data_IF_930243243548
#
_entry.id   IF_930243243548
#
_cell.length_a   1.000
_cell.length_b   1.000
_cell.length_c   1.000
_cell.angle_alpha   90.00
_cell.angle_beta   90.00
_cell.angle_gamma   90.00
#
_symmetry.space_group_name_H-M   'P 1'
#
loop_
_entity.id
_entity.type
_entity.pdbx_description
1 polymer ?
#
# COMPACT_ATOMS: atom_id res chain seq x y z
N UNK A 1 2.91 15.35 -1.71
CA UNK A 1 1.18 14.86 -1.45
C UNK A 1 1.14 13.88 -3.03
N UNK A 2 0.54 12.95 -2.75
CA UNK A 2 -0.09 11.74 -3.68
C UNK A 2 -1.85 11.89 -3.16
N UNK A 3 -1.86 11.63 -5.04
CA UNK A 3 -3.59 11.05 -4.64
C UNK A 3 -3.50 9.78 -5.22
N UNK A 4 -4.14 8.87 -4.97
CA UNK A 4 -4.66 7.55 -5.16
C UNK A 4 -6.15 7.39 -5.69
N UNK A 5 -6.42 6.85 -6.52
CA UNK A 5 -8.12 6.31 -6.81
C UNK A 5 -8.27 4.73 -7.68
N UNK A 6 -9.02 4.39 -7.04
CA UNK A 6 -8.89 3.01 -7.36
C UNK A 6 -10.74 2.17 -7.58
N UNK A 7 -10.76 2.43 -8.89
CA UNK A 7 -12.27 1.61 -9.55
C UNK A 7 -11.76 0.10 -8.94
N UNK A 8 -12.82 -0.31 -8.31
CA UNK A 8 -13.21 -1.81 -8.31
C UNK A 8 -13.79 -2.89 -9.04
N UNK A 9 -13.59 -3.66 -9.83
CA UNK A 9 -13.81 -4.74 -10.83
C UNK A 9 -14.50 -5.88 -10.47
N UNK A 10 -14.07 -5.82 -9.15
CA UNK A 10 -14.61 -7.43 -8.75
C UNK A 10 -13.36 -7.53 -7.50
N UNK A 11 -13.88 -9.15 -6.83
CA UNK A 11 -12.87 -9.47 -5.75
C UNK A 11 -12.57 -10.70 -5.79
N UNK A 12 -11.78 -11.84 -4.99
CA UNK A 12 -11.61 -12.91 -4.99
C UNK A 12 -11.73 -13.13 -3.79
N UNK A 13 -12.54 -14.02 -3.96
CA UNK A 13 -13.02 -15.33 -3.05
C UNK A 13 -11.87 -16.07 -1.71
N UNK A 14 -12.13 -16.70 -1.09
CA UNK A 14 -11.89 -17.34 0.28
C UNK A 14 -10.85 -18.83 -0.30
N UNK A 15 -11.23 -18.70 -1.79
CA UNK A 15 -10.61 -20.03 -2.79
C UNK A 15 -10.01 -19.25 -3.44
N UNK A 16 -9.67 -18.34 -3.38
CA UNK A 16 -9.17 -17.76 -4.66
C UNK A 16 -9.20 -17.84 -6.45
N UNK A 17 -11.01 -18.04 -6.01
CA UNK A 17 -11.47 -17.22 -7.66
C UNK A 17 -11.97 -15.93 -7.70
N UNK A 18 -11.80 -15.56 -8.78
CA UNK A 18 -11.94 -14.12 -8.81
C UNK A 18 -13.53 -14.09 -9.52
N UNK A 19 -14.44 -13.13 -9.07
CA UNK A 19 -15.92 -12.67 -9.09
C UNK A 19 -15.67 -11.19 -9.53
N UNK A 20 -16.50 -11.20 -11.04
CA UNK A 20 -16.58 -9.65 -11.01
C UNK A 20 -17.26 -9.34 -10.35
N UNK A 21 -17.35 -7.62 -9.95
CA UNK A 21 -18.94 -7.11 -9.40
C UNK A 21 -20.09 -7.56 -9.68
N UNK A 22 -20.90 -7.73 -9.17
CA UNK A 22 -22.60 -7.51 -10.01
C UNK A 22 -23.08 -6.36 -10.18
N UNK A 23 -23.89 -6.59 -11.45
CA UNK A 23 -24.23 -5.55 -12.24
C UNK A 23 -25.00 -4.76 -10.96
N UNK A 24 -25.37 -3.55 -11.24
CA UNK A 24 -25.89 -2.30 -10.58
C UNK A 24 -24.81 -1.89 -8.97
N UNK A 25 -24.05 -2.68 -8.69
CA UNK A 25 -22.73 -2.07 -8.00
C UNK A 25 -21.71 -1.52 -8.26
N UNK A 26 -21.10 -0.73 -7.76
CA UNK A 26 -19.86 -0.03 -7.87
C UNK A 26 -18.95 0.40 -6.41
N UNK A 27 -17.83 0.34 -6.66
CA UNK A 27 -16.98 0.87 -5.67
C UNK A 27 -15.60 1.77 -5.92
N UNK A 28 -15.37 2.90 -5.84
CA UNK A 28 -14.29 3.79 -5.88
C UNK A 28 -13.89 4.14 -5.15
N UNK A 29 -12.87 3.88 -4.20
CA UNK A 29 -11.52 4.10 -3.36
C UNK A 29 -10.67 5.28 -3.17
N UNK A 30 -10.38 6.02 -3.20
CA UNK A 30 -9.85 7.70 -3.39
C UNK A 30 -8.81 7.54 -1.89
N UNK A 31 -7.57 8.37 -1.86
CA UNK A 31 -6.76 8.21 -0.52
C UNK A 31 -5.30 10.00 -1.14
N UNK A 32 -6.06 10.56 -0.19
CA UNK A 32 -4.47 11.46 -0.41
C UNK A 32 -3.88 11.07 0.47
N UNK A 33 -2.81 11.38 0.24
CA UNK A 33 -1.56 11.22 1.04
C UNK A 33 -1.11 12.34 0.94
N UNK A 34 -0.37 12.95 2.57
CA UNK A 34 0.63 13.97 2.64
C UNK A 34 1.28 13.18 3.49
N UNK A 35 2.80 13.17 2.87
CA UNK A 35 3.83 12.81 3.16
C UNK A 35 5.01 13.56 3.48
N UNK A 36 5.93 13.65 4.50
CA UNK A 36 7.13 14.41 4.69
C UNK A 36 8.16 13.12 5.40
N UNK A 37 9.54 13.26 4.46
CA UNK A 37 10.46 12.50 4.94
C UNK A 37 11.48 13.34 5.08
N UNK A 38 12.02 13.14 6.35
CA UNK A 38 13.52 13.66 6.74
C UNK A 38 14.67 12.65 6.76
N UNK A 39 16.12 13.34 5.65
CA UNK A 39 17.00 12.62 6.24
C UNK A 39 17.88 13.07 7.64
N UNK A 40 17.98 12.59 8.33
CA UNK A 40 18.67 12.30 9.65
C UNK A 40 19.97 12.41 9.78
N UNK A 41 20.96 11.82 9.44
CA UNK A 41 21.92 11.43 9.20
C UNK A 41 22.06 10.63 7.44
N UNK A 42 23.61 10.62 7.22
CA UNK A 42 23.68 10.29 5.85
C UNK A 42 22.96 9.13 5.30
N UNK A 43 22.98 8.05 6.24
CA UNK A 43 22.63 7.06 6.18
C UNK A 43 21.05 6.32 6.58
N UNK A 44 20.34 7.41 6.88
CA UNK A 44 19.16 7.58 7.56
C UNK A 44 18.02 8.68 7.26
N UNK A 45 17.03 7.90 7.02
CA UNK A 45 15.41 8.79 6.60
C UNK A 45 14.52 8.19 7.88
N UNK A 46 13.68 9.35 8.25
CA UNK A 46 12.41 8.94 8.70
C UNK A 46 11.68 9.38 8.25
N UNK A 47 10.26 9.01 7.39
CA UNK A 47 9.22 9.37 6.73
C UNK A 47 7.68 9.42 7.31
N UNK A 48 6.90 10.48 7.90
CA UNK A 48 5.70 10.41 8.01
C UNK A 48 4.83 9.85 7.04
N UNK A 49 3.45 9.41 6.92
CA UNK A 49 2.59 9.36 6.13
C UNK A 49 1.11 9.92 6.95
N UNK A 50 0.51 10.51 6.64
CA UNK A 50 -1.42 10.81 6.69
C UNK A 50 -1.99 10.66 5.84
N UNK A 51 -2.95 9.78 5.79
CA UNK A 51 -3.56 9.76 4.84
C UNK A 51 -5.06 10.33 4.82
N UNK A 52 -5.55 10.82 3.71
CA UNK A 52 -7.05 10.86 3.89
C UNK A 52 -7.82 10.31 2.72
N UNK A 53 -9.04 9.26 3.34
CA UNK A 53 -9.63 7.97 2.64
C UNK A 53 -10.60 8.84 2.45
N UNK A 54 -11.35 8.40 1.26
CA UNK A 54 -12.88 8.78 0.67
C UNK A 54 -13.43 7.57 0.08
N UNK A 55 -14.63 7.23 0.19
CA UNK A 55 -14.75 5.27 -0.35
C UNK A 55 -16.37 6.18 -0.71
N UNK A 56 -16.26 5.72 -2.20
CA UNK A 56 -17.93 5.79 -2.80
C UNK A 56 -18.42 3.94 -3.04
N UNK A 57 -19.85 4.12 -2.62
CA UNK A 57 -20.36 2.65 -2.72
C UNK A 57 -21.46 2.55 -2.62
N UNK A 58 -22.16 1.91 -4.33
CA UNK A 58 -23.25 1.99 -4.68
C UNK A 58 -23.71 0.17 -4.78
N UNK A 59 -24.96 -0.01 -4.27
CA UNK A 59 -25.43 -1.49 -4.42
C UNK A 59 -26.69 -1.18 -4.63
N UNK A 60 -27.53 -1.93 -5.09
CA UNK A 60 -28.88 -1.60 -5.60
C UNK A 60 -30.07 -1.11 -4.57
N UNK A 61 -30.46 0.12 -4.83
CA UNK A 61 -31.04 0.64 -4.02
C UNK A 61 -30.54 1.81 -3.33
N UNK A 62 -29.20 1.30 -2.68
CA UNK A 62 -28.31 2.07 -2.29
C UNK A 62 -27.36 2.73 -1.99
N UNK A 63 -26.48 4.11 -2.20
CA UNK A 63 -25.44 4.94 -2.94
C UNK A 63 -25.12 5.79 -1.57
N UNK A 64 -23.72 5.30 -1.16
CA UNK A 64 -22.90 6.16 -0.12
C UNK A 64 -22.11 6.29 -0.25
N UNK A 65 -21.60 7.80 0.15
CA UNK A 65 -20.03 8.67 0.42
C UNK A 65 -19.94 8.34 1.73
N UNK A 66 -18.56 8.57 2.28
CA UNK A 66 -18.07 8.46 3.46
C UNK A 66 -16.74 8.57 2.98
N UNK A 67 -15.65 8.53 4.67
CA UNK A 67 -13.79 8.81 4.35
C UNK A 67 -13.72 9.52 5.67
N UNK A 68 -12.25 9.60 5.67
CA UNK A 68 -11.99 10.56 6.90
C UNK A 68 -9.95 10.34 7.07
N UNK A 69 -9.86 10.87 8.00
CA UNK A 69 -8.42 10.38 8.64
C UNK A 69 -8.48 9.07 8.53
N UNK A 70 -7.25 8.57 7.75
CA UNK A 70 -6.94 7.33 7.69
C UNK A 70 -5.55 6.69 8.56
N UNK A 71 -5.28 5.71 8.78
CA UNK A 71 -4.07 5.37 9.86
C UNK A 71 -3.07 5.81 9.77
N UNK A 72 -2.17 6.78 10.67
CA UNK A 72 -0.70 7.24 10.59
C UNK A 72 -0.08 6.62 10.18
N UNK A 73 1.54 6.56 9.48
CA UNK A 73 2.50 6.19 9.58
C UNK A 73 3.57 6.94 9.78
N UNK A 74 4.38 6.06 10.73
CA UNK A 74 5.82 6.46 10.84
C UNK A 74 6.84 4.94 10.42
N UNK A 75 8.12 5.57 9.95
CA UNK A 75 8.65 4.82 8.90
C UNK A 75 10.24 5.29 8.69
N UNK A 76 11.28 4.06 8.99
CA UNK A 76 12.33 5.12 8.94
C UNK A 76 13.14 3.32 8.55
N UNK A 77 14.40 4.22 7.20
CA UNK A 77 15.24 3.55 6.07
C UNK A 77 16.29 3.67 7.01
N UNK A 78 16.93 3.07 6.62
CA UNK A 78 18.51 3.34 7.11
C UNK A 78 19.35 2.27 6.15
N UNK A 79 20.54 3.02 5.45
CA UNK A 79 21.23 2.25 4.20
C UNK A 79 22.26 1.86 4.58
N UNK A 80 22.16 0.58 4.61
CA UNK A 80 23.65 0.05 4.84
C UNK A 80 24.77 0.12 3.69
N UNK A 81 24.44 0.23 3.03
CA UNK A 81 25.13 0.05 1.70
C UNK A 81 24.36 0.95 0.73
N UNK A 82 24.47 2.23 -0.29
CA UNK A 82 23.98 2.60 -0.97
C UNK A 82 24.27 2.39 -2.23
N UNK A 83 22.65 2.27 -3.04
CA UNK A 83 22.85 1.76 -4.45
C UNK A 83 23.89 2.83 -5.09
N UNK A 84 24.27 2.05 -6.71
CA UNK A 84 24.79 2.29 -7.36
C UNK A 84 26.44 2.48 -6.70
N UNK A 85 26.72 2.70 -5.78
CA UNK A 85 27.95 2.67 -4.62
C UNK A 85 29.08 1.22 -5.70
N UNK A 86 28.69 0.21 -6.25
CA UNK A 86 29.07 -1.06 -6.28
C UNK A 86 28.34 -1.44 -7.63
N UNK A 87 29.08 -2.10 -9.11
CA UNK A 87 28.55 -2.55 -9.85
C UNK A 87 28.33 -4.28 -9.71
N UNK A 88 28.32 -4.54 -8.69
CA UNK A 88 28.20 -5.85 -8.00
C UNK A 88 27.57 -6.10 -6.70
N UNK A 89 27.85 -5.52 -5.81
CA UNK A 89 26.92 -5.24 -4.56
C UNK A 89 25.58 -4.56 -4.90
N UNK A 90 24.32 -4.58 -4.58
CA UNK A 90 23.41 -4.09 -4.60
C UNK A 90 23.23 -3.11 -3.10
N UNK A 91 22.54 -1.85 -3.25
CA UNK A 91 22.44 -1.40 -1.85
C UNK A 91 21.26 -1.82 -1.43
N UNK A 92 21.77 -1.71 -0.27
CA UNK A 92 21.14 -2.21 1.69
C UNK A 92 20.49 -1.57 2.20
N UNK A 93 18.78 -1.75 2.36
CA UNK A 93 18.71 -0.94 3.59
C UNK A 93 17.65 -1.86 4.09
N UNK A 94 17.55 -1.19 5.25
CA UNK A 94 16.79 -1.41 6.63
C UNK A 94 16.15 -0.75 6.48
N UNK A 95 14.07 -1.85 6.97
CA UNK A 95 13.09 -0.73 6.68
C UNK A 95 11.83 -1.16 8.31
N UNK A 96 12.07 -0.01 8.56
CA UNK A 96 11.07 -0.35 9.75
C UNK A 96 9.45 0.52 9.99
N UNK A 97 8.97 0.36 10.46
CA UNK A 97 7.60 0.87 10.82
C UNK A 97 6.37 1.18 11.67
N UNK A 98 6.08 1.63 12.79
CA UNK A 98 4.56 1.78 13.20
C UNK A 98 3.70 2.51 12.46
N UNK A 99 2.28 1.75 12.45
CA UNK A 99 1.18 2.35 12.00
C UNK A 99 0.27 2.30 13.09
N UNK A 100 -0.05 3.70 13.04
CA UNK A 100 -1.54 3.84 14.14
C UNK A 100 -2.63 4.10 14.04
N UNK A 101 -3.53 3.36 14.76
CA UNK A 101 -4.90 2.86 14.54
C UNK A 101 -5.68 4.45 14.58
N UNK A 102 -5.41 5.45 13.79
CA UNK A 102 -5.78 6.96 14.04
C UNK A 102 -7.13 6.84 13.04
N UNK A 103 -7.49 6.01 11.72
CA UNK A 103 -8.77 5.73 10.92
C UNK A 103 -9.54 5.15 11.75
N UNK A 104 -11.02 5.52 11.34
CA UNK A 104 -11.98 4.48 11.87
C UNK A 104 -11.70 3.03 11.50
N UNK A 105 -11.76 2.01 12.09
CA UNK A 105 -12.06 1.14 12.14
C UNK A 105 -13.69 0.21 11.33
N UNK A 106 -13.42 -0.49 10.68
CA UNK A 106 -14.78 -1.36 10.36
C UNK A 106 -16.21 -1.59 10.84
N UNK A 107 -15.68 -1.93 12.14
CA UNK A 107 -16.69 -2.40 13.19
C UNK A 107 -17.50 -1.18 13.68
N UNK A 108 -16.75 0.21 13.36
CA UNK A 108 -17.07 1.75 13.92
C UNK A 108 -17.83 2.34 13.03
N UNK A 109 -17.75 1.96 11.76
CA UNK A 109 -18.75 2.51 10.86
C UNK A 109 -19.85 3.15 11.16
N UNK A 110 -20.78 3.93 10.70
CA UNK A 110 -21.33 4.36 10.99
C UNK A 110 -22.59 4.18 9.45
N UNK A 111 -22.25 4.35 8.86
CA UNK A 111 -22.64 4.05 7.56
C UNK A 111 -22.98 2.73 7.12
N UNK A 112 -24.43 2.53 6.36
CA UNK A 112 -24.09 1.15 5.99
C UNK A 112 -23.52 0.48 5.09
N UNK A 113 -22.93 1.04 4.46
CA UNK A 113 -21.96 0.25 3.29
C UNK A 113 -20.32 0.20 3.90
N UNK A 114 -20.10 0.88 5.17
CA UNK A 114 -19.00 0.99 5.85
C UNK A 114 -18.03 2.00 4.99
N UNK A 115 -18.86 3.04 4.24
CA UNK A 115 -17.55 3.88 3.39
C UNK A 115 -16.91 4.88 4.50
N UNK A 116 -17.14 5.24 5.83
CA UNK A 116 -16.68 6.01 6.73
C UNK A 116 -15.36 5.18 7.29
N UNK A 117 -15.43 3.77 7.33
CA UNK A 117 -14.21 2.85 7.70
C UNK A 117 -12.77 3.79 6.90
N UNK A 118 -11.81 3.94 7.73
CA UNK A 118 -10.79 4.43 7.27
C UNK A 118 -9.41 3.87 7.58
N UNK A 119 -9.57 3.10 8.22
CA UNK A 119 -8.32 2.25 9.28
C UNK A 119 -8.75 0.94 9.58
N UNK A 120 -7.36 0.28 10.48
CA UNK A 120 -7.46 -1.28 10.65
C UNK A 120 -7.81 -1.68 11.88
N UNK A 121 -7.91 -0.24 12.97
CA UNK A 121 -8.52 -0.42 14.59
C UNK A 121 -6.99 -0.97 14.85
N UNK A 122 -5.67 -1.67 14.61
CA UNK A 122 -5.09 -2.32 15.22
C UNK A 122 -3.77 -1.53 15.26
N UNK A 123 -2.55 -1.42 16.28
CA UNK A 123 -1.23 -0.80 15.94
C UNK A 123 -0.56 -2.27 14.84
N UNK A 124 0.07 -1.36 13.82
CA UNK A 124 0.86 -2.50 13.46
C UNK A 124 2.54 -2.08 13.41
N UNK A 125 3.30 -2.91 13.21
CA UNK A 125 4.92 -3.01 13.65
C UNK A 125 5.56 -3.67 12.43
N UNK A 126 5.90 -2.91 11.49
CA UNK A 126 6.50 -3.28 10.02
C UNK A 126 8.32 -3.61 9.88
N UNK A 127 8.55 -4.74 9.30
CA UNK A 127 9.91 -4.50 9.44
C UNK A 127 10.47 -5.25 8.32
N UNK A 128 11.77 -5.01 7.16
CA UNK A 128 11.76 -5.05 6.37
C UNK A 128 12.83 -4.72 5.32
N UNK A 129 13.35 -5.39 4.54
CA UNK A 129 14.87 -5.04 3.93
C UNK A 129 14.63 -5.04 2.47
N UNK A 130 15.36 -3.50 1.75
CA UNK A 130 14.86 -3.31 0.73
C UNK A 130 16.54 -3.76 -0.14
N UNK A 131 16.57 -4.06 -1.43
CA UNK A 131 17.96 -4.63 -2.38
C UNK A 131 17.79 -3.48 -3.65
N UNK A 132 18.24 -2.82 -3.95
CA UNK A 132 18.78 -1.59 -4.89
C UNK A 132 19.75 -1.71 -5.71
N UNK A 133 19.69 -1.55 -7.33
CA UNK A 133 20.72 -1.74 -8.04
C UNK A 133 20.15 -1.10 -9.53
N UNK A 134 21.91 -0.11 -9.44
CA UNK A 134 21.62 0.34 -10.75
C UNK A 134 22.53 -0.45 -11.60
N UNK A 135 22.15 -0.15 -13.21
CA UNK A 135 22.77 -1.10 -14.00
C UNK A 135 22.73 0.33 -15.58
N UNK A 136 23.30 1.23 -15.42
CA UNK A 136 23.57 2.80 -16.00
C UNK A 136 22.32 3.15 -15.83
N UNK A 137 21.52 3.25 -16.62
CA UNK A 137 20.18 3.92 -16.50
C UNK A 137 19.15 2.97 -16.11
N UNK A 138 19.19 1.80 -16.02
CA UNK A 138 17.96 0.92 -15.09
C UNK A 138 18.20 0.61 -14.03
N UNK A 139 17.28 0.42 -13.62
CA UNK A 139 17.34 0.59 -12.04
C UNK A 139 16.04 -1.15 -11.25
N UNK A 140 16.94 -1.34 -11.25
CA UNK A 140 16.21 -2.83 -10.08
C UNK A 140 15.66 -2.65 -8.62
N UNK A 141 15.05 -2.71 -7.77
CA UNK A 141 14.64 -2.83 -6.62
C UNK A 141 13.75 -4.00 -6.29
N UNK A 142 13.91 -5.06 -5.12
CA UNK A 142 13.47 -5.24 -4.36
C UNK A 142 13.26 -5.36 -2.99
N UNK A 143 11.91 -5.08 -2.48
CA UNK A 143 11.71 -5.05 -1.22
C UNK A 143 10.43 -5.99 -0.56
N UNK A 144 11.43 -6.57 0.83
CA UNK A 144 10.14 -7.74 1.25
C UNK A 144 9.88 -7.09 2.37
N UNK A 145 8.93 -6.80 3.07
CA UNK A 145 8.49 -6.81 4.50
C UNK A 145 7.76 -7.39 5.06
N UNK A 146 7.46 -7.78 6.17
CA UNK A 146 6.56 -8.51 7.55
C UNK A 146 6.09 -7.39 8.49
N UNK A 147 4.89 -7.71 8.90
CA UNK A 147 3.65 -6.79 9.14
C UNK A 147 3.16 -7.43 10.48
N UNK A 148 3.31 -7.31 11.56
CA UNK A 148 2.89 -7.66 12.79
C UNK A 148 1.52 -6.51 13.17
N UNK A 149 0.25 -7.35 13.72
CA UNK A 149 -0.65 -6.36 14.04
C UNK A 149 -1.10 -6.66 15.86
N UNK A 150 -1.15 -5.88 16.68
CA UNK A 150 -1.69 -5.91 18.09
C UNK A 150 -3.04 -6.19 18.02
N UNK A 151 -3.29 -7.39 18.86
CA UNK A 151 -4.66 -8.02 19.58
C UNK A 151 -5.28 -6.76 19.29
N UNK A 152 -6.68 -6.76 19.38
CA UNK A 152 -7.56 -5.74 19.62
C UNK A 152 -8.89 -6.18 20.04
N UNK A 153 -9.58 -5.94 20.77
CA UNK A 153 -10.99 -6.15 20.89
C UNK A 153 -12.53 -5.60 20.66
N UNK A 154 -13.12 -6.32 19.75
CA UNK A 154 -14.33 -5.95 18.77
C UNK A 154 -15.77 -6.21 19.60
N UNK A 155 -16.53 -5.58 19.92
CA UNK A 155 -17.82 -5.90 21.10
C UNK A 155 -17.40 -7.05 21.33
N UNK A 156 -16.37 -7.19 22.46
CA UNK A 156 -15.65 -8.06 23.50
C UNK A 156 -15.29 -9.45 23.08
N UNK A 157 -14.73 -9.79 21.80
CA UNK A 157 -14.32 -10.12 21.22
C UNK A 157 -12.79 -9.95 20.97
N UNK A 158 -12.11 -11.04 21.61
CA UNK A 158 -10.88 -10.93 21.55
C UNK A 158 -10.14 -11.32 19.67
N UNK A 159 -9.34 -10.39 19.28
CA UNK A 159 -9.44 -10.59 17.48
C UNK A 159 -7.61 -10.15 17.53
N UNK A 160 -7.40 -10.88 16.52
CA UNK A 160 -5.61 -10.74 16.06
C UNK A 160 -5.58 -11.11 14.24
N UNK A 161 -5.54 -9.55 13.71
CA UNK A 161 -5.14 -10.05 12.20
C UNK A 161 -3.88 -10.87 12.29
N UNK A 162 -4.03 -11.30 11.10
CA UNK A 162 -2.63 -12.33 10.93
C UNK A 162 -1.65 -11.05 9.71
N UNK A 163 -0.47 -12.12 10.69
CA UNK A 163 0.98 -11.03 10.14
C UNK A 163 0.81 -10.89 8.57
N UNK A 164 0.75 -9.92 7.82
CA UNK A 164 0.77 -9.30 6.68
C UNK A 164 2.15 -9.27 6.51
N UNK A 165 2.53 -10.04 4.85
CA UNK A 165 3.83 -9.83 4.45
C UNK A 165 3.68 -9.14 2.93
N UNK A 166 4.80 -8.36 2.20
CA UNK A 166 4.76 -7.75 1.28
C UNK A 166 5.95 -7.71 0.26
N UNK A 167 6.03 -8.22 -0.71
CA UNK A 167 6.82 -8.15 -2.07
C UNK A 167 6.91 -7.41 -2.54
N UNK A 168 7.99 -6.65 -3.21
CA UNK A 168 7.54 -5.35 -4.23
C UNK A 168 8.96 -5.61 -5.26
N UNK A 169 8.72 -6.00 -6.03
CA UNK A 169 9.97 -6.21 -7.73
C UNK A 169 9.30 -4.53 -8.30
N UNK A 170 10.87 -3.99 -8.67
CA UNK A 170 10.39 -2.69 -9.10
C UNK A 170 11.81 -2.65 -10.20
N UNK A 171 11.01 -2.13 -11.75
CA UNK A 171 12.13 -2.32 -12.82
C UNK A 171 12.15 -0.68 -13.23
N UNK A 172 12.94 0.23 -13.44
CA UNK A 172 13.22 1.58 -13.43
C UNK A 172 14.05 1.85 -14.76
N UNK A 173 13.68 2.62 -15.68
CA UNK A 173 14.69 3.36 -16.64
C UNK A 173 14.15 4.66 -15.82
N UNK A 174 15.79 5.72 -16.52
CA UNK A 174 16.51 7.21 -16.50
C UNK A 174 16.68 7.79 -17.71
N UNK A 175 15.59 8.54 -17.96
CA UNK A 175 16.29 9.56 -18.85
C UNK A 175 17.22 10.43 -18.90
N UNK A 176 17.72 10.59 -19.93
CA UNK A 176 18.81 12.25 -20.01
C UNK A 176 18.76 13.16 -19.05
N UNK A 177 16.98 13.56 -19.16
CA UNK A 177 16.58 14.67 -18.37
C UNK A 177 15.73 14.44 -17.48
N UNK A 178 16.29 13.57 -16.33
CA UNK A 178 15.69 12.85 -15.05
C UNK A 178 14.38 12.79 -15.12
N UNK A 179 13.94 12.20 -16.29
CA UNK A 179 12.49 11.71 -15.99
C UNK A 179 12.67 10.16 -16.43
N UNK A 180 11.53 9.71 -15.49
CA UNK A 180 11.98 8.08 -15.51
C UNK A 180 10.26 7.34 -15.44
N UNK A 181 10.64 5.94 -15.73
CA UNK A 181 9.53 5.33 -16.12
C UNK A 181 9.52 4.29 -15.33
N UNK A 182 8.88 3.55 -14.67
CA UNK A 182 9.12 2.42 -14.14
C UNK A 182 7.86 0.89 -13.92
N UNK A 183 7.92 0.10 -14.20
CA UNK A 183 6.95 -1.08 -13.77
C UNK A 183 7.36 -1.94 -12.57
N UNK A 184 6.23 -2.31 -11.96
CA UNK A 184 6.45 -2.78 -10.03
C UNK A 184 5.07 -3.99 -10.31
N UNK A 185 5.80 -4.97 -9.53
CA UNK A 185 5.19 -5.99 -9.36
C UNK A 185 4.91 -6.04 -7.61
N UNK A 186 3.88 -6.02 -6.85
CA UNK A 186 3.58 -6.24 -5.51
C UNK A 186 2.77 -7.12 -5.19
N UNK A 187 2.82 -8.15 -3.87
CA UNK A 187 2.42 -9.10 -3.61
C UNK A 187 2.34 -8.83 -2.32
N UNK A 188 0.72 -8.79 -1.84
CA UNK A 188 0.57 -9.07 -0.35
C UNK A 188 0.11 -10.51 -0.17
N UNK A 189 -0.22 -10.34 0.93
CA UNK A 189 -0.17 -11.46 1.92
C UNK A 189 -0.64 -11.95 3.33
N UNK A 190 -1.75 -12.05 3.38
CA UNK A 190 -2.11 -11.80 4.77
C UNK A 190 -2.26 -13.59 5.67
N UNK A 191 -1.40 -13.60 6.79
CA UNK A 191 -1.86 -15.11 7.16
C UNK A 191 -3.58 -14.94 8.08
N UNK A 192 -4.25 -15.95 8.38
CA UNK A 192 -5.43 -16.39 9.22
C UNK A 192 -5.40 -15.69 10.26
N UNK A 193 -7.06 -14.54 10.10
CA UNK A 193 -6.16 -13.80 11.87
C UNK A 193 -6.94 -15.03 12.80
N UNK A 194 -7.45 -14.05 13.90
CA UNK A 194 -7.45 -15.48 15.51
C UNK A 194 -8.63 -14.60 15.90
N UNK A 195 -9.34 -15.60 16.34
CA UNK A 195 -10.69 -15.01 17.14
C UNK A 195 -10.20 -15.83 18.50
N UNK A 196 -10.55 -14.88 19.91
CA UNK A 196 -10.06 -15.88 21.37
C UNK A 196 -8.95 -16.99 21.11
N UNK A 197 -8.10 -16.43 20.19
CA UNK A 197 -7.38 -17.32 20.73
C UNK A 197 -7.22 -18.29 18.89
N UNK A 198 -8.33 -18.96 18.78
CA UNK A 198 -8.58 -20.05 17.99
C UNK A 198 -8.43 -19.35 16.43
N UNK A 199 -7.17 -20.08 15.32
CA UNK A 199 -7.41 -19.18 13.52
C UNK A 199 -8.86 -19.73 13.25
N UNK A 200 -9.09 -18.34 13.02
CA UNK A 200 -10.20 -18.27 11.68
C UNK A 200 -9.47 -18.90 9.99
N UNK A 201 -10.52 -20.40 9.83
CA UNK A 201 -9.84 -20.83 8.50
C UNK A 201 -10.05 -20.31 7.76
N UNK A 202 -9.64 -19.82 6.66
CA UNK A 202 -9.74 -19.53 4.98
C UNK A 202 -10.20 -17.56 5.19
N UNK A 203 -9.11 -17.22 6.50
CA UNK A 203 -10.04 -15.64 6.42
C UNK A 203 -8.85 -14.94 6.45
N UNK A 204 -7.45 -15.49 5.58
CA UNK A 204 -6.26 -14.82 5.34
C UNK A 204 -6.65 -14.12 3.91
N UNK A 205 -5.71 -13.34 3.56
CA UNK A 205 -5.70 -12.56 2.21
C UNK A 205 -4.39 -12.32 1.27
N UNK A 206 -4.82 -12.19 -0.06
CA UNK A 206 -3.65 -12.15 -0.82
C UNK A 206 -4.43 -11.02 -1.91
N UNK A 207 -3.79 -10.19 -2.56
CA UNK A 207 -3.62 -9.22 -3.69
C UNK A 207 -2.31 -9.40 -3.81
N UNK A 208 -2.56 -9.58 -5.74
CA UNK A 208 -0.92 -9.15 -6.98
C UNK A 208 -1.62 -7.76 -7.22
N UNK A 209 -0.51 -7.11 -7.36
CA UNK A 209 -0.79 -6.07 -8.15
C UNK A 209 0.36 -5.39 -9.34
N UNK A 210 0.25 -4.91 -10.12
CA UNK A 210 0.99 -4.76 -11.43
C UNK A 210 0.89 -3.04 -11.79
N UNK A 211 2.15 -2.44 -11.89
CA UNK A 211 1.75 -1.00 -11.48
C UNK A 211 2.92 -0.52 -12.78
N UNK A 212 1.93 0.70 -13.95
CA UNK A 212 3.40 1.54 -14.64
C UNK A 212 3.24 2.67 -14.20
N UNK A 213 4.55 3.01 -13.66
CA UNK A 213 4.76 4.37 -13.23
C UNK A 213 5.77 5.28 -14.05
N UNK A 214 5.65 6.68 -13.72
CA UNK A 214 6.39 7.50 -14.43
C UNK A 214 6.52 9.06 -13.64
N UNK A 215 7.83 9.17 -13.11
CA UNK A 215 7.90 10.73 -12.56
C UNK A 215 8.96 11.83 -13.87
N UNK A 216 8.59 13.27 -13.78
CA UNK A 216 8.87 13.96 -14.75
C UNK A 216 9.69 15.04 -13.39
N UNK A 217 10.66 15.33 -13.91
CA UNK A 217 11.25 16.58 -13.11
C UNK A 217 10.54 18.25 -13.72
N UNK A 218 9.91 19.06 -12.58
CA UNK A 218 9.47 20.12 -12.58
C UNK A 218 11.20 21.33 -11.85
N UNK A 219 11.71 21.64 -13.21
CA UNK A 219 12.96 22.28 -12.22
C UNK A 219 13.92 21.52 -11.45
N UNK A 220 14.54 22.24 -10.02
CA UNK A 220 15.56 21.71 -9.53
C UNK A 220 14.92 20.96 -8.13
N UNK A 221 13.83 22.02 -7.61
CA UNK A 221 13.10 21.12 -6.05
C UNK A 221 11.83 20.41 -6.56
N UNK A 222 10.84 20.63 -7.37
CA UNK A 222 9.95 19.49 -7.89
C UNK A 222 9.74 18.54 -8.63
N UNK A 223 9.32 17.93 -8.21
CA UNK A 223 8.66 16.78 -9.47
C UNK A 223 7.49 16.00 -9.34
N UNK A 224 6.67 15.97 -10.28
CA UNK A 224 5.32 15.28 -10.93
C UNK A 224 5.57 13.80 -10.82
N UNK A 225 4.19 13.31 -10.53
CA UNK A 225 4.76 11.52 -11.16
C UNK A 225 3.26 10.91 -10.91
N UNK A 226 3.23 9.98 -11.74
CA UNK A 226 1.94 9.74 -12.32
C UNK A 226 2.11 8.08 -12.68
N UNK A 227 0.88 7.33 -12.47
CA UNK A 227 0.69 6.08 -12.63
C UNK A 227 -0.62 5.17 -12.83
N UNK A 228 -0.45 4.32 -13.17
CA UNK A 228 -1.59 2.95 -13.20
C UNK A 228 -1.21 1.82 -12.47
N UNK A 229 -2.02 1.65 -11.63
CA UNK A 229 -2.23 -0.22 -10.91
C UNK A 229 -3.17 -0.92 -11.54
N UNK A 230 -3.03 -2.05 -11.73
CA UNK A 230 -3.97 -3.15 -11.45
C UNK A 230 -3.86 -4.23 -11.58
N UNK A 231 -4.70 -4.73 -10.56
CA UNK A 231 -5.07 -6.08 -10.10
C UNK A 231 -5.49 -7.27 -10.71
N UNK A 232 -4.70 -7.72 -11.26
CA UNK A 232 -4.97 -8.94 -12.41
C UNK A 232 -6.25 -9.74 -12.21
N UNK A 233 -7.36 -10.55 -12.49
CA UNK A 233 -8.55 -11.14 -11.71
C UNK A 233 -8.04 -12.73 -12.39
N UNK A 234 -6.63 -12.96 -12.18
CA UNK A 234 -6.19 -14.39 -12.17
C UNK A 234 -7.01 -15.22 -10.93
N UNK A 235 -7.43 -15.96 -10.57
CA UNK A 235 -7.78 -17.00 -10.14
C UNK A 235 -6.69 -17.92 -9.57
N UNK A 236 -6.32 -17.91 -8.15
CA UNK A 236 -5.36 -18.17 -7.13
C UNK A 236 -4.24 -17.61 -6.98
N UNK A 237 -4.58 -16.47 -7.15
CA UNK A 237 -3.23 -15.26 -7.21
C UNK A 237 -3.81 -14.53 -5.79
N UNK A 238 -5.07 -13.64 -6.00
CA UNK A 238 -5.81 -13.50 -4.98
C UNK A 238 -6.49 -13.83 -3.99
N UNK A 239 -7.17 -13.50 -2.67
CA UNK A 239 -7.71 -14.35 -1.87
C UNK A 239 -8.31 -12.99 -0.86
N UNK A 240 -9.76 -13.07 -0.37
CA UNK A 240 -10.46 -12.79 0.08
C UNK A 240 -10.14 -10.68 0.41
N UNK A 241 -10.26 -10.59 -1.39
CA UNK A 241 -9.36 -9.17 -1.46
C UNK A 241 -10.35 -8.41 -2.75
N UNK A 242 -10.98 -7.00 -2.53
CA UNK A 242 -11.13 -6.61 -4.03
C UNK A 242 -9.90 -6.00 -4.89
N UNK A 243 -10.24 -6.24 -6.07
CA UNK A 243 -9.76 -6.20 -6.90
C UNK A 243 -10.09 -5.00 -8.26
N UNK A 244 -9.01 -4.01 -8.63
CA UNK A 244 -9.55 -2.77 -9.26
C UNK A 244 -8.20 -2.30 -10.69
N UNK A 245 -9.11 -1.52 -11.18
CA UNK A 245 -8.01 -0.81 -11.78
C UNK A 245 -7.57 0.93 -10.93
N UNK A 246 -6.63 1.26 -10.46
CA UNK A 246 -6.55 2.24 -9.85
C UNK A 246 -4.91 3.50 -10.68
N UNK A 247 -5.03 4.45 -10.04
CA UNK A 247 -4.52 5.69 -10.62
C UNK A 247 -3.14 6.19 -9.47
N UNK A 248 -2.55 6.64 -9.40
CA UNK A 248 -1.72 7.54 -9.01
C UNK A 248 -1.54 8.74 -9.48
N UNK A 249 -1.40 10.09 -8.58
CA UNK A 249 -0.96 10.88 -9.33
C UNK A 249 -0.18 12.20 -7.98
N UNK A 250 0.83 12.60 -8.21
CA UNK A 250 1.95 13.22 -6.89
C UNK A 250 2.53 14.20 -6.90
N UNK A 251 2.98 15.03 -6.27
CA UNK A 251 3.78 16.11 -6.28
C UNK A 251 5.18 15.69 -5.12
N UNK A 252 6.00 16.23 -5.91
CA UNK A 252 6.97 16.35 -4.83
C UNK A 252 8.12 17.31 -4.81
N UNK A 253 8.19 17.89 -3.94
CA UNK A 253 9.04 18.66 -3.21
C UNK A 253 10.52 18.30 -2.16
N UNK A 254 11.60 19.03 -2.54
CA UNK A 254 13.03 18.68 -2.11
C UNK A 254 13.55 19.71 -1.28
N UNK A 255 13.70 20.08 -0.08
CA UNK A 255 14.60 21.17 0.08
C UNK A 255 15.49 20.51 -0.13
N UNK A 256 17.10 21.74 0.02
CA UNK A 256 18.03 21.24 0.22
C UNK A 256 18.60 22.39 1.60
#
# INVERSE_FOLDING_TARGET
MLLRGTGILGSYDAQGHYVASPSGTSEFDGELDLVGTLRILGDAQVTLLLPFVATWRTVPGLSEFGGGVGDLNLSARYDFVHAGQSTVVPGIAVLLGVTFPTGRAPEQASNLLATDATGVGAYQLTGGIALEQSFGRFLVNLTGLAGWRTPRSVQGVDETLGVQFQGLLGLGYVFDNDASVALSFTYIAELNAMVNGQTVPNSGRALPTVGLSGALPLGEAWRLQGGITYNPPLSGLGRNQTAGLGFVLGILRTWT
#
